data_IF_503387279060
#
_entry.id   IF_503387279060
#
_cell.length_a   1.000
_cell.length_b   1.000
_cell.length_c   1.000
_cell.angle_alpha   90.00
_cell.angle_beta   90.00
_cell.angle_gamma   90.00
#
_symmetry.space_group_name_H-M   'P 1'
#
loop_
_entity.id
_entity.type
_entity.pdbx_description
1 polymer ?
#
# COMPACT_ATOMS: atom_id res chain seq x y z
N UNK A 1 -5.76 10.26 -2.37
CA UNK A 1 -6.33 9.43 -2.31
C UNK A 1 -6.11 8.65 -0.96
N UNK A 2 -7.39 8.06 0.46
CA UNK A 2 -6.75 7.71 1.49
C UNK A 2 -6.72 6.76 1.60
N UNK A 3 -5.88 6.11 3.09
CA UNK A 3 -5.26 5.07 3.09
C UNK A 3 -6.52 3.62 2.85
N UNK A 4 -7.43 3.53 2.96
CA UNK A 4 -8.50 3.03 2.84
C UNK A 4 -8.82 2.56 1.22
N UNK A 5 -8.35 3.52 0.39
CA UNK A 5 -8.64 3.22 -1.09
C UNK A 5 -7.20 2.70 -1.90
N UNK A 6 -6.08 3.00 -1.06
CA UNK A 6 -4.74 2.27 -1.45
C UNK A 6 -4.79 0.88 -0.72
N UNK A 7 -4.84 0.60 -0.07
CA UNK A 7 -5.09 -0.40 0.73
C UNK A 7 -6.03 -1.09 0.05
N UNK A 8 -7.45 -0.96 -0.21
CA UNK A 8 -8.49 -1.66 -1.56
C UNK A 8 -7.79 -2.03 -2.66
N UNK A 9 -6.91 -1.22 -3.40
CA UNK A 9 -5.90 -1.12 -4.63
C UNK A 9 -5.00 -2.79 -4.46
N UNK A 10 -4.32 -2.37 -3.30
CA UNK A 10 -3.31 -3.33 -3.29
C UNK A 10 -3.77 -4.15 -2.66
N UNK A 11 -5.01 -4.95 -2.02
CA UNK A 11 -5.18 -5.99 -2.24
C UNK A 11 -6.19 -6.89 -3.75
N UNK A 12 -6.66 -5.90 -4.20
CA UNK A 12 -7.18 -6.36 -5.28
C UNK A 12 -5.93 -6.98 -6.47
N UNK A 13 -4.21 -6.30 -6.14
CA UNK A 13 -3.30 -6.72 -7.04
C UNK A 13 -2.26 -7.60 -6.28
N UNK A 14 -3.24 -8.58 -5.63
CA UNK A 14 -2.59 -9.46 -4.74
C UNK A 14 -1.62 -9.08 -2.99
N UNK A 15 -1.51 -7.87 -2.93
CA UNK A 15 -0.86 -7.74 -1.85
C UNK A 15 -1.82 -8.06 -0.33
N UNK A 16 -1.13 -8.31 0.62
CA UNK A 16 -2.12 -8.07 2.05
C UNK A 16 -1.37 -7.74 3.19
N UNK A 17 -1.98 -7.00 4.10
CA UNK A 17 -1.32 -6.57 5.14
C UNK A 17 -1.06 -7.29 6.16
N UNK A 18 0.17 -7.15 6.47
CA UNK A 18 0.82 -8.23 7.91
C UNK A 18 0.56 -7.67 9.16
N UNK A 19 0.25 -8.28 9.84
CA UNK A 19 0.13 -7.85 11.24
C UNK A 19 0.27 -6.92 11.67
N UNK A 20 -0.52 -5.90 12.48
CA UNK A 20 0.07 -4.57 12.87
C UNK A 20 1.05 -4.84 14.13
N UNK A 21 2.34 -4.25 14.27
CA UNK A 21 3.12 -3.69 15.37
C UNK A 21 3.77 -2.43 15.63
N UNK A 22 3.26 -2.05 17.10
CA UNK A 22 3.90 -0.74 17.36
C UNK A 22 2.25 0.05 17.59
N UNK A 23 2.82 1.38 17.16
CA UNK A 23 1.56 2.65 17.26
C UNK A 23 0.41 2.46 16.53
N UNK A 24 0.56 1.35 14.90
CA UNK A 24 -0.49 1.62 14.20
C UNK A 24 -0.91 2.69 13.79
N UNK A 25 -0.09 3.59 13.16
CA UNK A 25 -0.04 4.86 12.19
C UNK A 25 0.93 4.02 11.12
N UNK A 26 1.79 3.30 10.44
CA UNK A 26 2.07 2.97 9.54
C UNK A 26 1.66 1.19 9.75
N UNK A 27 1.51 0.76 8.11
CA UNK A 27 0.68 -0.75 8.13
C UNK A 27 1.89 -1.27 7.08
N UNK A 28 1.75 -2.38 7.61
CA UNK A 28 3.15 -3.17 6.86
C UNK A 28 2.38 -4.00 5.60
N UNK A 29 2.62 -4.09 4.42
CA UNK A 29 1.89 -4.66 2.89
C UNK A 29 3.19 -5.26 2.76
N UNK A 30 2.78 -6.87 1.96
CA UNK A 30 3.28 -7.79 1.71
C UNK A 30 2.94 -7.81 -0.21
N UNK A 31 3.99 -8.02 -1.16
CA UNK A 31 3.34 -8.73 -2.30
C UNK A 31 3.81 -10.02 -2.19
N UNK A 32 2.48 -10.70 -1.84
CA UNK A 32 2.76 -12.15 -1.76
C UNK A 32 3.34 -13.31 -3.27
N UNK A 33 3.64 -12.32 -4.13
CA UNK A 33 3.65 -12.90 -5.84
C UNK A 33 5.84 -12.72 -5.59
N UNK A 34 5.72 -11.26 -5.34
CA UNK A 34 7.30 -11.04 -5.32
C UNK A 34 7.77 -11.43 -3.73
N UNK A 35 7.33 -11.53 -2.80
CA UNK A 35 7.47 -11.19 -1.51
C UNK A 35 8.12 -10.00 -0.90
N UNK A 36 8.18 -9.24 -1.82
CA UNK A 36 8.57 -7.75 -1.56
C UNK A 36 7.32 -6.70 -0.75
N UNK A 37 8.09 -6.27 0.62
CA UNK A 37 7.08 -5.62 1.39
C UNK A 37 7.60 -3.89 1.54
N UNK A 38 6.65 -3.39 2.15
CA UNK A 38 6.68 -1.82 2.06
C UNK A 38 6.11 -1.39 3.48
N UNK A 39 6.15 -0.20 3.71
CA UNK A 39 5.23 0.34 5.10
C UNK A 39 4.23 1.52 4.29
N UNK A 40 3.16 1.55 4.72
CA UNK A 40 1.93 2.39 4.16
C UNK A 40 1.69 3.51 5.12
N UNK A 41 1.87 4.29 5.09
CA UNK A 41 1.58 5.37 6.78
C UNK A 41 -0.72 5.41 6.47
N UNK A 42 -0.97 5.07 7.75
CA UNK A 42 -2.64 5.02 7.54
C UNK A 42 -2.92 6.43 7.99
N UNK A 43 -2.61 7.46 7.56
CA UNK A 43 -3.95 8.92 8.11
C UNK A 43 -5.41 8.76 7.91
N UNK A 44 -5.72 7.87 8.02
CA UNK A 44 -7.32 7.90 7.92
C UNK A 44 -7.76 8.27 7.54
N UNK A 45 -8.59 9.37 7.20
CA UNK A 45 -9.85 10.56 6.34
C UNK A 45 -8.71 11.02 5.52
N UNK A 46 -7.10 11.47 5.78
CA UNK A 46 -6.05 12.19 4.81
C UNK A 46 -6.09 11.94 3.82
N UNK A 47 -5.72 12.32 3.04
CA UNK A 47 -4.89 12.16 1.50
C UNK A 47 -3.59 11.29 1.54
N UNK A 48 -2.94 11.22 1.53
CA UNK A 48 -1.45 10.28 1.43
C UNK A 48 -1.08 11.01 0.04
N UNK A 49 0.05 11.57 0.31
CA UNK A 49 0.41 12.47 -0.93
C UNK A 49 0.84 11.50 -1.83
N UNK A 50 0.88 11.65 -3.54
CA UNK A 50 1.14 11.23 -4.51
C UNK A 50 2.68 10.74 -4.25
N UNK A 51 3.75 11.41 -3.99
CA UNK A 51 5.48 10.73 -4.38
C UNK A 51 5.06 9.57 -3.07
N UNK A 52 4.05 9.38 -1.98
CA UNK A 52 4.49 8.54 -0.99
C UNK A 52 3.51 7.44 -1.93
N UNK A 53 2.56 7.48 -2.53
CA UNK A 53 1.50 6.23 -3.25
C UNK A 53 2.33 5.72 -4.27
N UNK A 54 3.21 6.42 -4.93
CA UNK A 54 4.15 5.87 -6.00
C UNK A 54 5.31 5.20 -5.23
N UNK A 55 5.65 5.57 -4.21
CA UNK A 55 6.97 4.86 -3.81
C UNK A 55 6.15 3.34 -3.24
N UNK A 56 4.96 3.34 -2.62
CA UNK A 56 5.10 2.40 -2.47
C UNK A 56 4.38 0.95 -3.30
N UNK A 57 3.90 1.51 -4.58
CA UNK A 57 3.79 0.53 -5.88
C UNK A 57 5.04 0.27 -6.25
N UNK A 58 6.10 1.32 -5.93
CA UNK A 58 7.48 0.96 -6.91
C UNK A 58 8.07 -0.48 -6.04
N UNK A 59 7.96 0.06 -4.72
CA UNK A 59 8.49 -1.05 -3.44
C UNK A 59 7.74 -2.50 -3.62
N UNK A 60 6.63 -2.38 -3.70
CA UNK A 60 6.28 -3.72 -4.05
C UNK A 60 6.33 -4.17 -5.27
N UNK A 61 6.54 -3.90 -6.09
CA UNK A 61 6.99 -4.19 -7.51
C UNK A 61 5.93 -4.62 -8.26
N UNK A 62 4.85 -3.16 -8.15
CA UNK A 62 3.55 -3.26 -8.69
C UNK A 62 3.99 -1.96 -9.88
N UNK A 63 3.09 -2.63 -11.26
CA UNK A 63 3.14 -1.45 -11.96
C UNK A 63 2.16 -0.40 -11.71
N UNK A 64 2.51 0.54 -12.11
CA UNK A 64 1.76 1.98 -11.83
C UNK A 64 0.52 1.95 -12.52
N UNK A 65 0.28 1.74 -13.89
CA UNK A 65 -1.46 1.71 -14.49
C UNK A 65 -1.73 0.70 -14.21
N UNK A 66 -1.43 -0.80 -13.51
CA UNK A 66 -1.94 -1.84 -12.56
C UNK A 66 -2.93 -1.24 -11.77
N UNK A 67 -1.86 -0.33 -11.35
CA UNK A 67 -2.30 -0.19 -9.60
C UNK A 67 -3.41 1.03 -9.88
N UNK A 68 -3.50 1.81 -10.54
CA UNK A 68 -4.53 2.93 -11.56
C UNK A 68 -5.68 2.13 -11.30
N UNK A 69 -5.87 1.40 -12.56
CA UNK A 69 -6.73 0.66 -13.09
C UNK A 69 -7.19 -0.12 -11.56
N UNK A 70 -7.01 -0.73 -10.22
CA UNK A 70 -8.05 -1.61 -9.75
C UNK A 70 -8.47 -1.12 -8.47
#
# INVERSE_FOLDING_TARGET
MIYREVAKKLRSLGCRELSRTGDGSHRKWLNTTTGQSTTVPDWGGDDLKLGTIRGVVRQLRLAWDDFKRA
#
